data_IF_649157388851
#
_entry.id   IF_649157388851
#
_cell.length_a   1.000
_cell.length_b   1.000
_cell.length_c   1.000
_cell.angle_alpha   90.00
_cell.angle_beta   90.00
_cell.angle_gamma   90.00
#
_symmetry.space_group_name_H-M   'P 1'
#
loop_
_entity.id
_entity.type
_entity.pdbx_description
1 polymer ?
#
# COMPACT_ATOMS: atom_id res chain seq x y z
N UNK A 1 -20.67 19.61 13.86
CA UNK A 1 -19.99 20.77 13.31
C UNK A 1 -18.64 19.69 12.17
N UNK A 2 -19.21 19.89 11.09
CA UNK A 2 -18.34 19.26 10.04
C UNK A 2 -17.01 20.01 10.34
N UNK A 3 -15.49 18.91 9.96
CA UNK A 3 -14.13 19.91 10.74
C UNK A 3 -14.23 20.37 9.22
N UNK A 4 -12.88 20.87 9.08
CA UNK A 4 -12.30 21.46 7.79
C UNK A 4 -12.09 20.78 6.35
N UNK A 5 -12.20 19.68 6.39
CA UNK A 5 -12.36 19.03 5.84
C UNK A 5 -13.38 17.37 5.38
N UNK A 6 -14.50 18.40 5.94
CA UNK A 6 -15.96 17.66 5.55
C UNK A 6 -16.49 16.62 6.76
N UNK A 7 -17.23 15.75 6.40
CA UNK A 7 -16.97 14.30 7.22
C UNK A 7 -16.67 13.25 6.73
N UNK A 8 -15.22 13.63 6.62
CA UNK A 8 -14.14 12.40 5.98
C UNK A 8 -14.10 11.39 7.16
N UNK A 9 -14.03 9.86 6.88
CA UNK A 9 -14.28 9.08 7.90
C UNK A 9 -12.49 8.57 7.80
N UNK A 10 -12.17 9.37 8.69
CA UNK A 10 -10.28 9.04 8.51
C UNK A 10 -10.14 7.05 9.19
N UNK A 11 -10.86 6.50 9.79
CA UNK A 11 -10.55 5.40 10.01
C UNK A 11 -10.77 4.64 8.93
N UNK A 12 -11.95 4.96 8.33
CA UNK A 12 -12.12 4.13 6.78
C UNK A 12 -11.19 4.32 5.94
N UNK A 13 -10.34 5.64 5.88
CA UNK A 13 -9.76 6.30 5.08
C UNK A 13 -8.24 5.36 5.36
N UNK A 14 -7.71 5.22 6.70
CA UNK A 14 -6.71 4.29 6.87
C UNK A 14 -6.40 2.89 7.07
N UNK A 15 -8.23 1.93 6.76
CA UNK A 15 -7.90 0.59 6.29
C UNK A 15 -8.03 0.70 5.14
N UNK A 16 -9.03 1.26 4.25
CA UNK A 16 -8.40 0.97 2.85
C UNK A 16 -6.83 1.47 2.51
N UNK A 17 -6.34 2.07 2.88
CA UNK A 17 -4.96 2.14 2.64
C UNK A 17 -4.23 1.07 2.93
N UNK A 18 -4.49 1.11 4.03
CA UNK A 18 -3.47 -0.20 4.18
C UNK A 18 -3.79 -1.84 3.82
N UNK A 19 -5.39 -2.14 3.36
CA UNK A 19 -6.05 -2.52 2.17
C UNK A 19 -5.13 -2.91 1.16
N UNK A 20 -5.13 -1.30 0.40
CA UNK A 20 -4.07 -1.44 -0.66
C UNK A 20 -2.67 -1.96 -1.20
N UNK A 21 -1.90 -0.89 0.20
CA UNK A 21 -0.79 -1.32 0.73
C UNK A 21 -0.49 -3.12 0.68
N UNK A 22 -1.39 -3.33 1.56
CA UNK A 22 -1.55 -5.56 1.59
C UNK A 22 -1.25 -5.48 0.35
N UNK A 23 -2.40 -5.04 -0.44
CA UNK A 23 -3.11 -5.99 -1.66
C UNK A 23 -1.60 -5.81 -2.55
N UNK A 24 -0.70 -4.73 -2.65
CA UNK A 24 0.46 -4.50 -3.14
C UNK A 24 1.78 -5.71 -3.12
N UNK A 25 1.95 -5.47 -1.38
CA UNK A 25 2.81 -6.83 -1.38
C UNK A 25 2.45 -8.29 -1.59
N UNK A 26 0.92 -8.39 -1.51
CA UNK A 26 0.32 -9.68 -2.06
C UNK A 26 0.54 -10.39 -3.23
N UNK A 27 0.39 -9.06 -4.29
CA UNK A 27 0.77 -9.22 -5.86
C UNK A 27 2.02 -9.18 -5.81
N UNK A 28 2.85 -8.65 -5.26
CA UNK A 28 4.67 -8.33 -5.39
C UNK A 28 4.78 -9.98 -5.07
N UNK A 29 5.05 -10.58 -4.12
CA UNK A 29 5.14 -11.16 -3.33
C UNK A 29 4.82 -12.73 -4.08
N UNK A 30 3.63 -12.93 -4.51
CA UNK A 30 2.89 -14.18 -5.11
C UNK A 30 3.63 -13.95 -6.73
N UNK A 31 3.49 -12.84 -7.42
CA UNK A 31 4.03 -12.42 -8.48
C UNK A 31 5.86 -13.01 -8.71
N UNK A 32 6.57 -12.74 -7.83
CA UNK A 32 7.62 -12.66 -7.76
C UNK A 32 7.48 -14.78 -7.88
N UNK A 33 7.24 -15.16 -6.70
CA UNK A 33 7.34 -16.47 -6.11
C UNK A 33 6.79 -17.44 -7.47
N UNK A 34 5.70 -17.09 -7.91
CA UNK A 34 4.94 -17.92 -8.67
C UNK A 34 5.83 -17.62 -10.32
N UNK A 35 5.94 -16.43 -10.32
CA UNK A 35 6.78 -16.54 -11.51
C UNK A 35 8.29 -17.14 -11.98
N UNK A 36 9.03 -17.04 -10.49
CA UNK A 36 10.06 -17.77 -10.65
C UNK A 36 9.78 -19.90 -10.52
N UNK A 37 8.54 -20.00 -9.95
CA UNK A 37 8.01 -21.54 -10.28
C UNK A 37 7.76 -21.71 -11.14
N UNK A 38 7.02 -20.73 -12.57
CA UNK A 38 6.83 -21.20 -13.52
C UNK A 38 7.87 -20.96 -14.70
N UNK A 39 8.59 -20.17 -14.39
CA UNK A 39 9.48 -19.43 -15.69
C UNK A 39 10.98 -19.41 -15.45
N UNK A 40 11.31 -20.41 -14.18
CA UNK A 40 13.02 -19.98 -13.67
C UNK A 40 13.39 -18.69 -13.38
N UNK A 41 14.30 -18.39 -13.46
CA UNK A 41 15.02 -17.32 -13.32
C UNK A 41 14.51 -15.84 -13.80
N UNK A 42 13.25 -14.84 -13.04
CA UNK A 42 12.72 -13.90 -13.36
C UNK A 42 13.81 -13.07 -14.37
N UNK A 43 13.45 -12.49 -14.95
CA UNK A 43 14.62 -11.34 -15.86
C UNK A 43 14.43 -10.47 -15.00
N UNK A 44 15.49 -9.53 -14.80
CA UNK A 44 15.70 -9.07 -13.84
C UNK A 44 14.81 -7.54 -13.68
N UNK A 45 14.24 -6.65 -14.81
CA UNK A 45 13.10 -5.59 -15.11
C UNK A 45 11.63 -6.20 -14.56
N UNK A 46 11.10 -7.53 -14.54
CA UNK A 46 9.98 -8.29 -14.00
C UNK A 46 9.97 -8.24 -12.74
N UNK A 47 11.78 -9.37 -11.65
CA UNK A 47 11.50 -8.84 -10.70
C UNK A 47 11.69 -7.90 -9.60
N UNK A 48 12.14 -6.59 -10.51
CA UNK A 48 12.72 -5.45 -9.62
C UNK A 48 10.86 -4.51 -9.66
N UNK A 49 10.05 -5.25 -10.60
CA UNK A 49 8.60 -4.42 -10.61
C UNK A 49 7.78 -5.44 -9.48
N UNK A 50 8.15 -6.58 -9.07
CA UNK A 50 7.81 -7.28 -8.30
C UNK A 50 8.50 -6.50 -6.72
N UNK A 51 9.36 -6.87 -6.70
CA UNK A 51 10.58 -6.31 -5.69
C UNK A 51 9.55 -4.67 -5.00
N UNK A 52 9.41 -3.98 -6.02
CA UNK A 52 8.96 -2.61 -6.37
C UNK A 52 7.54 -2.25 -5.92
N UNK A 53 6.99 -3.88 -6.21
CA UNK A 53 5.08 -3.29 -5.91
C UNK A 53 5.34 -3.46 -4.29
N UNK A 54 6.12 -4.17 -3.61
CA UNK A 54 6.64 -4.65 -2.34
C UNK A 54 6.44 -3.91 -1.64
N UNK A 55 7.49 -2.81 -1.86
CA UNK A 55 8.02 -1.40 -1.11
C UNK A 55 7.07 0.00 -1.42
N UNK A 56 6.71 -0.47 -2.33
CA UNK A 56 5.27 0.45 -2.86
C UNK A 56 4.11 0.09 -1.92
N UNK A 57 3.76 -1.24 -1.77
CA UNK A 57 2.50 -1.40 -0.36
C UNK A 57 3.04 -0.85 1.07
N UNK A 58 4.76 -1.13 1.20
CA UNK A 58 4.55 -0.25 2.63
C UNK A 58 4.51 1.12 2.78
N UNK A 59 5.04 1.85 1.83
CA UNK A 59 4.99 2.79 1.91
C UNK A 59 3.41 3.40 1.53
N UNK A 60 2.42 2.91 0.67
CA UNK A 60 1.15 3.17 0.45
C UNK A 60 0.90 2.92 1.99
N UNK A 61 0.58 1.65 2.92
CA UNK A 61 0.28 1.85 4.02
C UNK A 61 0.77 2.59 5.22
N UNK A 62 2.17 3.21 5.26
CA UNK A 62 2.22 3.93 5.75
C UNK A 62 2.01 5.84 5.62
N UNK A 63 2.16 5.79 5.09
CA UNK A 63 1.42 7.11 4.11
C UNK A 63 -0.19 6.99 4.38
N UNK A 64 -0.74 5.95 4.32
CA UNK A 64 -2.57 6.36 4.62
C UNK A 64 -2.44 6.17 5.78
N UNK A 65 -1.29 5.61 7.20
CA UNK A 65 -1.48 5.63 8.46
C UNK A 65 -0.85 7.25 8.82
N UNK A 66 0.04 7.78 8.42
CA UNK A 66 0.76 9.06 8.93
C UNK A 66 -0.53 10.06 8.75
N UNK A 67 -1.15 9.85 7.21
CA UNK A 67 -1.64 11.27 6.80
C UNK A 67 -3.38 11.12 7.32
N UNK A 68 -4.14 10.11 7.52
CA UNK A 68 -5.23 9.84 7.84
C UNK A 68 -5.37 9.65 9.13
N UNK A 69 -4.68 8.65 9.63
CA UNK A 69 -4.54 8.19 11.31
C UNK A 69 -4.34 9.67 12.27
N UNK A 70 -2.92 10.16 11.79
CA UNK A 70 -2.08 11.24 12.51
C UNK A 70 -2.35 12.61 11.97
N UNK A 71 -1.98 13.07 10.95
CA UNK A 71 -1.35 14.63 10.80
C UNK A 71 -3.24 14.95 10.33
N UNK A 72 -3.96 14.67 9.59
CA UNK A 72 -5.25 15.31 9.02
C UNK A 72 -5.91 15.16 10.57
N UNK A 73 -6.10 14.27 11.42
CA UNK A 73 -7.22 14.59 12.81
C UNK A 73 -6.39 15.61 13.80
N UNK A 74 -5.45 15.53 13.43
CA UNK A 74 -4.60 16.65 14.52
C UNK A 74 -4.60 17.90 13.89
N UNK A 75 -5.34 18.31 12.67
CA UNK A 75 -5.33 19.42 12.04
C UNK A 75 -6.52 20.06 11.55
N UNK A 76 -7.81 19.61 12.06
CA UNK A 76 -9.04 19.91 11.93
C UNK A 76 -9.55 19.90 13.56
#
# INVERSE_FOLDING_TARGET
MAGRYGELDYSTAVKNGILIGGALILLGFLGESTGHLIFGDLTGTLNTAFTAMEFGGVIVAMIAVFIFGVALPLTE
#
